data_IF_560340774661
#
_entry.id   IF_560340774661
#
_cell.length_a   1.000
_cell.length_b   1.000
_cell.length_c   1.000
_cell.angle_alpha   90.00
_cell.angle_beta   90.00
_cell.angle_gamma   90.00
#
_symmetry.space_group_name_H-M   'P 1'
#
loop_
_entity.id
_entity.type
_entity.pdbx_description
1 polymer ?
#
# COMPACT_ATOMS: atom_id res chain seq x y z
N UNK A 1 31.97 -44.23 -15.76
CA UNK A 1 33.23 -44.78 -15.00
C UNK A 1 34.73 -43.63 -15.01
N UNK A 2 35.34 -43.02 -14.21
CA UNK A 2 35.47 -42.93 -12.51
C UNK A 2 35.74 -41.53 -12.17
N UNK A 3 35.03 -41.92 -11.23
CA UNK A 3 35.25 -40.47 -10.13
C UNK A 3 36.95 -40.21 -9.44
N UNK A 4 37.25 -39.21 -9.61
CA UNK A 4 38.17 -38.47 -7.84
C UNK A 4 37.93 -37.06 -7.83
N UNK A 5 36.99 -36.47 -6.53
CA UNK A 5 37.06 -35.42 -5.96
C UNK A 5 38.26 -35.48 -4.86
N UNK A 6 39.03 -34.33 -4.53
CA UNK A 6 39.68 -34.23 -3.10
C UNK A 6 40.01 -32.28 -3.83
N UNK A 7 39.05 -31.47 -3.00
CA UNK A 7 38.71 -31.27 -1.75
C UNK A 7 40.16 -30.49 -1.15
N UNK A 8 39.89 -29.27 -0.72
CA UNK A 8 40.66 -28.13 -0.09
C UNK A 8 40.04 -26.92 0.68
N UNK A 9 40.14 -26.94 1.77
CA UNK A 9 39.31 -25.74 2.39
C UNK A 9 40.26 -24.95 3.30
N UNK A 10 39.86 -23.99 3.47
CA UNK A 10 40.36 -22.87 5.05
C UNK A 10 41.78 -21.94 4.62
N UNK A 11 41.82 -20.95 4.56
CA UNK A 11 42.52 -19.94 5.43
C UNK A 11 41.85 -18.28 5.55
N UNK A 12 41.01 -17.90 6.61
CA UNK A 12 40.74 -16.73 6.83
C UNK A 12 42.15 -15.45 7.44
N UNK A 13 43.09 -14.59 7.10
CA UNK A 13 43.50 -13.73 7.30
C UNK A 13 43.09 -12.58 7.76
N UNK A 14 42.66 -12.60 8.91
CA UNK A 14 42.57 -10.98 9.99
C UNK A 14 43.90 -10.53 9.89
N UNK A 15 43.86 -9.27 9.79
CA UNK A 15 45.08 -8.72 10.43
C UNK A 15 44.49 -7.26 11.02
N UNK A 16 44.56 -7.54 12.43
CA UNK A 16 44.44 -6.48 13.40
C UNK A 16 45.76 -6.00 14.10
N UNK A 17 46.81 -4.95 14.42
CA UNK A 17 47.81 -4.53 15.58
C UNK A 17 48.11 -2.74 14.99
N UNK A 18 47.02 -2.06 16.18
CA UNK A 18 47.89 -1.93 16.89
C UNK A 18 48.94 -0.74 17.01
N UNK A 19 48.72 0.61 17.72
CA UNK A 19 48.03 1.43 19.04
C UNK A 19 48.81 2.77 19.70
N UNK A 20 48.36 3.87 20.05
CA UNK A 20 48.49 4.77 21.12
C UNK A 20 47.39 5.34 21.06
N UNK A 21 46.79 5.43 22.25
CA UNK A 21 46.13 6.54 23.19
C UNK A 21 46.62 8.01 22.95
N UNK A 22 45.25 8.63 23.90
CA UNK A 22 44.82 9.48 25.14
C UNK A 22 43.22 9.78 24.87
N UNK A 23 42.63 9.35 25.76
CA UNK A 23 42.20 10.38 26.90
C UNK A 23 41.40 11.66 26.65
N UNK A 24 39.74 11.97 26.02
CA UNK A 24 38.70 11.76 26.98
C UNK A 24 38.23 13.12 27.03
N UNK A 25 37.28 13.38 26.90
CA UNK A 25 36.21 14.58 26.90
C UNK A 25 35.07 14.73 25.93
N UNK A 26 34.44 14.59 26.79
CA UNK A 26 32.80 14.55 26.48
C UNK A 26 32.29 14.80 25.74
N UNK A 27 31.65 14.37 25.06
CA UNK A 27 30.57 14.72 24.10
C UNK A 27 29.69 14.72 24.43
N UNK A 28 29.28 16.39 24.34
CA UNK A 28 27.99 17.31 24.94
C UNK A 28 27.40 17.04 23.08
N UNK A 29 26.26 16.28 23.45
CA UNK A 29 24.86 16.07 22.44
C UNK A 29 24.89 17.43 22.05
N UNK A 30 25.05 18.21 21.41
CA UNK A 30 24.26 19.26 21.24
C UNK A 30 23.06 18.92 20.23
N UNK A 31 22.10 18.41 21.18
CA UNK A 31 20.35 18.37 20.76
C UNK A 31 20.24 19.18 20.19
N UNK A 32 20.10 19.23 18.43
CA UNK A 32 19.12 20.37 17.83
C UNK A 32 17.54 19.96 17.96
N UNK A 33 17.04 20.73 19.18
CA UNK A 33 15.94 20.25 18.95
C UNK A 33 15.52 20.88 17.59
N UNK A 34 15.15 20.32 17.10
CA UNK A 34 14.31 20.34 15.95
C UNK A 34 12.86 20.61 16.25
N UNK A 35 12.32 22.08 16.94
CA UNK A 35 11.03 22.51 17.19
C UNK A 35 10.20 21.77 16.01
N UNK A 36 9.54 20.56 16.41
CA UNK A 36 8.96 19.71 15.52
C UNK A 36 7.71 21.15 15.67
N UNK A 37 6.69 22.01 14.71
CA UNK A 37 5.97 22.88 14.62
C UNK A 37 4.97 21.95 15.29
N UNK A 38 3.87 22.26 16.45
CA UNK A 38 3.25 21.24 16.67
C UNK A 38 2.19 21.69 16.25
N UNK A 39 1.56 20.60 15.46
CA UNK A 39 0.65 20.72 14.18
C UNK A 39 -0.79 21.10 14.79
N UNK A 40 -1.25 22.28 15.19
CA UNK A 40 -2.73 22.65 15.60
C UNK A 40 -3.80 22.14 14.99
N UNK A 41 -4.50 22.07 15.60
CA UNK A 41 -6.11 21.43 15.14
C UNK A 41 -6.63 22.88 14.96
N UNK A 42 -7.31 23.42 13.24
CA UNK A 42 -7.31 24.96 13.12
C UNK A 42 -8.80 25.20 13.11
N UNK A 43 -9.44 24.37 13.94
CA UNK A 43 -10.93 24.31 14.51
C UNK A 43 -10.58 24.42 15.69
N UNK A 44 -9.74 23.54 17.09
CA UNK A 44 -10.36 24.01 18.64
C UNK A 44 -8.66 24.08 19.33
N UNK A 45 -7.56 24.49 18.21
CA UNK A 45 -6.63 25.12 18.30
C UNK A 45 -5.49 24.32 19.15
N UNK A 46 -5.73 22.88 19.44
CA UNK A 46 -5.06 22.16 20.18
C UNK A 46 -4.74 21.21 19.57
N UNK A 47 -3.22 21.12 20.32
CA UNK A 47 -2.43 20.32 19.23
C UNK A 47 -2.60 18.52 19.23
N UNK A 48 -2.35 18.49 17.69
CA UNK A 48 -3.04 17.50 16.90
C UNK A 48 -2.30 16.27 17.35
N UNK A 49 -3.23 14.82 17.88
CA UNK A 49 -2.87 13.79 18.53
C UNK A 49 -3.30 12.63 17.34
N UNK A 50 -2.35 11.60 16.94
CA UNK A 50 -2.90 10.83 16.47
C UNK A 50 -4.48 9.83 16.88
N UNK A 51 -5.13 9.73 16.19
CA UNK A 51 -5.51 9.97 14.76
C UNK A 51 -5.49 11.33 14.31
N UNK A 52 -4.56 11.73 13.31
CA UNK A 52 -5.08 13.34 12.49
C UNK A 52 -5.40 12.90 11.59
N UNK A 53 -6.49 13.69 10.86
CA UNK A 53 -7.16 13.60 9.61
C UNK A 53 -7.44 14.95 9.30
N UNK A 54 -6.69 14.45 7.48
CA UNK A 54 -6.94 15.73 6.27
C UNK A 54 -8.35 15.99 5.44
N UNK A 55 -8.56 16.47 5.48
CA UNK A 55 -9.73 17.24 4.83
C UNK A 55 -9.36 17.04 3.03
N UNK A 56 -10.39 17.23 2.09
CA UNK A 56 -9.99 17.17 0.88
C UNK A 56 -9.39 18.35 0.44
N UNK A 57 -8.90 19.28 1.35
CA UNK A 57 -8.08 20.74 0.73
C UNK A 57 -7.06 20.78 1.11
N UNK A 58 -6.81 19.45 2.32
CA UNK A 58 -5.32 19.32 2.46
C UNK A 58 -5.03 19.71 4.06
N UNK A 59 -5.86 20.17 4.60
CA UNK A 59 -6.09 20.53 6.20
C UNK A 59 -5.95 19.49 7.14
N UNK A 60 -5.32 19.83 8.40
CA UNK A 60 -4.55 18.76 9.51
C UNK A 60 -6.08 18.73 10.12
N UNK A 61 -6.97 18.32 11.02
CA UNK A 61 -7.71 18.18 12.10
C UNK A 61 -8.04 17.21 12.75
N UNK A 62 -8.62 17.20 13.92
CA UNK A 62 -8.63 16.30 15.65
C UNK A 62 -9.55 16.02 15.02
N UNK A 63 -9.87 14.50 15.94
CA UNK A 63 -10.86 14.06 15.74
C UNK A 63 -12.04 13.91 16.19
N UNK A 64 -12.29 14.78 17.66
CA UNK A 64 -13.40 15.81 18.30
C UNK A 64 -13.66 16.31 17.32
N UNK A 65 -12.97 17.73 16.36
CA UNK A 65 -13.10 18.26 15.57
C UNK A 65 -13.96 18.07 14.35
N UNK A 66 -13.46 16.88 13.74
CA UNK A 66 -13.73 16.27 12.68
C UNK A 66 -15.46 15.69 12.62
N UNK A 67 -15.88 15.47 13.51
CA UNK A 67 -17.14 14.84 13.61
C UNK A 67 -18.37 16.44 13.96
N UNK A 68 -17.85 17.43 13.99
CA UNK A 68 -18.82 18.41 14.07
C UNK A 68 -18.67 19.34 12.92
N UNK A 69 -18.32 18.49 11.49
CA UNK A 69 -17.90 19.79 10.61
C UNK A 69 -19.39 19.63 10.07
N UNK A 70 -20.28 20.51 8.64
CA UNK A 70 -21.11 20.68 8.89
C UNK A 70 -21.44 19.58 7.48
N UNK A 71 -20.24 18.78 7.31
CA UNK A 71 -21.02 17.83 6.30
C UNK A 71 -19.55 16.72 6.45
N UNK A 72 -19.38 15.75 7.63
CA UNK A 72 -17.86 15.19 8.08
C UNK A 72 -17.59 13.83 6.66
N UNK A 73 -18.44 13.48 6.34
CA UNK A 73 -18.82 12.32 5.20
C UNK A 73 -18.13 13.07 3.84
N UNK A 74 -17.88 14.31 3.62
CA UNK A 74 -17.52 14.83 2.38
C UNK A 74 -15.68 15.45 2.87
N UNK A 75 -15.72 15.52 4.15
CA UNK A 75 -14.51 15.84 4.54
C UNK A 75 -13.62 14.60 4.89
N UNK A 76 -14.27 13.20 5.27
CA UNK A 76 -13.11 11.73 5.38
C UNK A 76 -13.67 11.08 4.72
N UNK A 77 -12.90 10.47 3.36
CA UNK A 77 -13.66 9.43 3.12
C UNK A 77 -13.79 8.56 4.05
N UNK A 78 -15.42 7.07 3.77
CA UNK A 78 -15.32 6.14 4.84
C UNK A 78 -14.38 5.45 5.26
N UNK A 79 -13.23 5.72 4.35
CA UNK A 79 -11.67 4.98 4.80
C UNK A 79 -11.26 5.55 6.45
N UNK A 80 -12.42 6.63 6.90
CA UNK A 80 -11.82 7.29 8.10
C UNK A 80 -12.67 7.65 9.08
N UNK A 81 -14.25 7.41 8.09
CA UNK A 81 -15.58 6.72 9.44
C UNK A 81 -15.37 6.06 10.10
N UNK A 82 -15.31 6.21 11.79
CA UNK A 82 -15.40 5.11 12.80
C UNK A 82 -17.23 4.26 12.33
N UNK A 83 -17.77 5.37 11.84
CA UNK A 83 -19.28 4.41 12.09
C UNK A 83 -19.90 4.53 10.88
N UNK A 84 -19.18 4.14 9.89
CA UNK A 84 -19.87 3.51 8.45
C UNK A 84 -20.30 1.89 9.08
N UNK A 85 -21.90 2.02 8.99
CA UNK A 85 -22.46 0.49 9.21
C UNK A 85 -23.66 0.53 7.86
N UNK A 86 -22.61 -0.33 6.86
CA UNK A 86 -23.59 -1.04 5.86
C UNK A 86 -23.26 -1.82 5.02
N UNK A 87 -24.08 -2.71 4.34
CA UNK A 87 -23.79 -3.74 3.51
C UNK A 87 -21.85 -3.36 2.84
N UNK A 88 -21.26 -4.66 2.08
CA UNK A 88 -20.46 -4.06 1.51
C UNK A 88 -21.10 -4.01 0.12
N UNK A 89 -21.99 -4.13 -0.14
CA UNK A 89 -23.15 -3.44 -1.66
C UNK A 89 -23.00 -1.74 -1.32
N UNK A 90 -23.59 -1.15 -0.45
CA UNK A 90 -23.67 0.13 0.05
C UNK A 90 -22.11 1.00 -0.38
N UNK A 91 -21.21 0.34 0.30
CA UNK A 91 -19.89 0.94 0.00
C UNK A 91 -18.88 0.89 -0.88
N UNK A 92 -19.35 -0.12 -2.00
CA UNK A 92 -19.58 -0.37 -3.39
C UNK A 92 -19.91 1.56 -4.03
N UNK A 93 -21.15 1.44 -3.81
CA UNK A 93 -22.33 3.02 -4.71
C UNK A 93 -21.13 3.60 -3.70
N UNK A 94 -20.98 3.88 -2.64
CA UNK A 94 -20.35 4.84 -1.54
C UNK A 94 -19.10 5.29 -2.58
N UNK A 95 -18.14 4.21 -2.93
CA UNK A 95 -17.09 4.74 -3.14
C UNK A 95 -17.04 4.95 -5.13
N UNK A 96 -18.04 4.42 -5.99
CA UNK A 96 -18.47 5.06 -7.39
C UNK A 96 -19.39 6.25 -7.48
N UNK A 97 -20.22 6.35 -6.21
CA UNK A 97 -21.04 7.40 -6.80
C UNK A 97 -20.48 8.58 -5.99
N UNK A 98 -19.68 8.78 -4.96
CA UNK A 98 -19.02 10.15 -4.17
C UNK A 98 -17.47 10.24 -4.02
N UNK A 99 -16.52 8.78 -4.35
CA UNK A 99 -15.60 9.06 -5.12
C UNK A 99 -15.22 8.85 -6.20
N UNK A 100 -16.39 8.49 -7.09
CA UNK A 100 -16.15 8.13 -8.81
C UNK A 100 -14.98 7.70 -9.21
N UNK A 101 -14.37 6.20 -7.90
CA UNK A 101 -13.79 5.69 -8.59
C UNK A 101 -14.08 4.43 -9.29
N UNK A 102 -13.16 4.03 -10.45
CA UNK A 102 -13.28 3.02 -11.38
C UNK A 102 -13.72 1.81 -10.28
N UNK A 103 -14.81 0.88 -10.81
CA UNK A 103 -15.49 -0.25 -10.55
C UNK A 103 -15.46 -1.76 -11.37
N UNK A 104 -15.43 -2.58 -11.15
CA UNK A 104 -14.77 -3.84 -12.00
C UNK A 104 -15.43 -5.04 -11.22
N UNK A 105 -16.50 -5.58 -11.82
CA UNK A 105 -16.82 -7.04 -11.50
C UNK A 105 -16.24 -8.19 -12.33
N UNK A 106 -15.47 -8.85 -11.55
CA UNK A 106 -14.75 -9.96 -11.53
C UNK A 106 -15.11 -11.39 -11.23
N UNK A 107 -14.89 -12.25 -11.29
CA UNK A 107 -15.12 -14.31 -11.18
C UNK A 107 -13.58 -14.48 -10.40
N UNK A 108 -13.69 -15.46 -9.97
CA UNK A 108 -13.12 -16.42 -8.99
C UNK A 108 -12.36 -17.10 -10.29
N UNK A 109 -10.76 -17.05 -10.25
CA UNK A 109 -9.72 -17.93 -11.00
C UNK A 109 -10.03 -17.15 -12.50
N UNK A 110 -10.97 -16.11 -13.13
CA UNK A 110 -10.84 -15.17 -14.34
C UNK A 110 -9.71 -14.45 -14.22
N UNK A 111 -8.93 -14.32 -15.58
CA UNK A 111 -8.26 -12.89 -15.32
C UNK A 111 -9.45 -12.66 -15.96
N UNK A 112 -9.19 -10.93 -15.83
CA UNK A 112 -9.94 -9.59 -15.82
C UNK A 112 -8.40 -8.26 -16.37
N UNK A 113 -8.67 -7.54 -17.23
CA UNK A 113 -7.48 -6.16 -17.08
C UNK A 113 -8.35 -5.14 -16.85
N UNK A 114 -7.63 -4.92 -15.55
CA UNK A 114 -7.61 -2.72 -15.84
C UNK A 114 -6.15 -1.94 -16.07
N UNK A 115 -6.73 -0.85 -16.03
CA UNK A 115 -5.73 0.36 -17.04
C UNK A 115 -5.00 0.02 -15.06
N UNK A 116 -3.53 0.64 -15.91
CA UNK A 116 -2.41 1.41 -14.33
C UNK A 116 -2.58 2.80 -15.02
N UNK A 117 -3.56 3.11 -14.03
CA UNK A 117 -3.71 4.24 -13.73
C UNK A 117 -3.87 5.22 -11.93
N UNK A 118 -2.59 6.04 -12.00
CA UNK A 118 -3.13 6.55 -10.29
C UNK A 118 -4.15 6.35 -9.97
N UNK A 119 -4.50 6.43 -7.98
CA UNK A 119 -5.32 6.15 -7.72
C UNK A 119 -6.24 4.81 -7.17
N UNK A 120 -7.28 4.70 -6.96
CA UNK A 120 -8.17 3.32 -6.49
C UNK A 120 -8.81 2.92 -7.33
N UNK A 121 -8.94 1.43 -7.58
CA UNK A 121 -9.63 0.91 -8.34
C UNK A 121 -10.82 -0.14 -7.47
N UNK A 122 -12.11 -0.21 -7.18
CA UNK A 122 -12.70 -0.92 -6.68
C UNK A 122 -13.34 -2.00 -7.10
N UNK A 123 -12.53 -2.95 -6.53
CA UNK A 123 -12.93 -4.53 -7.29
C UNK A 123 -13.89 -5.48 -6.93
N UNK A 124 -15.19 -5.75 -7.37
CA UNK A 124 -16.05 -6.72 -6.92
C UNK A 124 -16.50 -7.92 -7.42
N UNK A 125 -16.21 -9.08 -6.36
CA UNK A 125 -16.03 -10.58 -6.63
C UNK A 125 -17.71 -10.59 -6.40
N UNK A 126 -18.00 -12.23 -7.68
CA UNK A 126 -19.45 -12.40 -7.33
C UNK A 126 -20.44 -12.81 -6.51
N UNK A 127 -19.49 -12.89 -5.69
CA UNK A 127 -19.98 -13.30 -3.74
C UNK A 127 -20.11 -12.18 -2.99
N UNK A 128 -20.17 -10.88 -3.57
CA UNK A 128 -20.21 -9.44 -2.99
C UNK A 128 -18.80 -9.27 -2.24
N UNK A 129 -17.66 -9.81 -2.18
CA UNK A 129 -16.58 -9.91 -1.47
C UNK A 129 -16.19 -8.28 -2.16
N UNK A 130 -15.19 -7.32 -1.70
CA UNK A 130 -14.70 -6.13 -2.37
C UNK A 130 -13.34 -5.91 -1.83
N UNK A 131 -12.46 -5.53 -3.11
CA UNK A 131 -11.15 -5.67 -2.48
C UNK A 131 -10.66 -4.04 -3.59
N UNK A 132 -9.89 -3.82 -2.81
CA UNK A 132 -9.00 -2.28 -3.42
C UNK A 132 -7.52 -2.91 -4.60
N UNK A 133 -7.80 -2.52 -5.49
CA UNK A 133 -6.22 -2.08 -6.48
C UNK A 133 -6.17 -0.81 -6.27
N UNK A 134 -4.86 -0.17 -5.46
CA UNK A 134 -4.20 1.01 -5.43
C UNK A 134 -2.83 1.10 -6.59
N UNK A 135 -2.81 2.01 -7.07
CA UNK A 135 -1.76 2.39 -7.94
C UNK A 135 -1.26 3.61 -7.74
N UNK A 136 0.14 3.25 -7.22
CA UNK A 136 0.50 4.52 -6.74
C UNK A 136 1.78 4.84 -7.38
N UNK A 137 2.07 6.49 -7.82
CA UNK A 137 3.08 6.78 -8.81
C UNK A 137 4.38 6.96 -7.94
N UNK A 138 5.38 6.32 -8.27
CA UNK A 138 6.77 6.04 -7.49
C UNK A 138 7.87 6.84 -8.79
N UNK A 139 8.96 7.30 -8.24
CA UNK A 139 10.27 8.04 -9.25
C UNK A 139 10.87 6.71 -10.41
N UNK A 140 10.22 5.62 -10.35
CA UNK A 140 11.23 4.26 -10.76
C UNK A 140 9.92 4.32 -11.99
N UNK A 141 8.82 4.54 -11.60
CA UNK A 141 7.35 4.12 -12.43
C UNK A 141 6.32 3.89 -11.17
N UNK A 142 5.44 2.46 -11.26
CA UNK A 142 4.45 2.67 -10.31
C UNK A 142 4.46 1.15 -9.43
N UNK A 143 3.58 1.22 -8.13
CA UNK A 143 4.12 0.44 -7.63
C UNK A 143 2.32 0.23 -7.19
N UNK A 144 1.63 -1.30 -7.05
CA UNK A 144 0.62 -1.91 -7.25
C UNK A 144 0.24 -2.63 -6.06
N UNK A 145 -0.87 -2.12 -5.52
CA UNK A 145 -1.68 -3.11 -3.84
C UNK A 145 -2.39 -3.51 -3.97
N UNK A 146 -2.90 -4.78 -3.65
CA UNK A 146 -4.35 -5.42 -3.74
C UNK A 146 -4.90 -5.80 -2.30
N UNK A 147 -5.83 -5.00 -1.71
CA UNK A 147 -6.55 -5.34 -0.41
C UNK A 147 -7.54 -6.06 -0.04
N UNK A 148 -8.20 -6.91 0.40
CA UNK A 148 -9.55 -7.52 1.13
C UNK A 148 -9.99 -6.57 1.74
N UNK A 149 -11.03 -5.91 1.61
CA UNK A 149 -12.26 -5.17 2.74
C UNK A 149 -12.77 -6.01 3.61
N UNK A 150 -12.95 -5.75 4.74
CA UNK A 150 -13.10 -6.68 6.06
C UNK A 150 -12.88 -6.33 7.11
N UNK A 151 -14.30 -6.11 7.90
CA UNK A 151 -14.69 -5.28 9.45
C UNK A 151 -13.69 -6.42 10.30
N UNK A 152 -13.70 -7.38 10.37
CA UNK A 152 -12.35 -7.68 11.36
C UNK A 152 -10.87 -8.47 10.49
N UNK A 153 -9.80 -8.02 11.23
CA UNK A 153 -8.58 -8.61 10.88
C UNK A 153 -9.28 -10.53 10.77
N UNK A 154 -9.11 -10.87 9.90
CA UNK A 154 -9.21 -12.11 9.71
C UNK A 154 -8.30 -13.31 8.47
N UNK A 155 -7.84 -14.07 9.08
CA UNK A 155 -6.23 -15.16 8.01
C UNK A 155 -6.73 -14.90 6.90
N UNK A 156 -5.75 -14.43 5.73
CA UNK A 156 -5.83 -14.29 4.37
C UNK A 156 -6.62 -15.29 3.54
N UNK A 157 -7.91 -14.97 3.11
CA UNK A 157 -8.54 -15.83 2.48
C UNK A 157 -8.10 -16.05 1.01
N UNK A 158 -7.68 -14.98 0.49
CA UNK A 158 -7.48 -14.75 -0.68
C UNK A 158 -6.06 -14.49 -1.31
N UNK A 159 -6.28 -15.05 -2.94
CA UNK A 159 -4.56 -15.03 -3.51
C UNK A 159 -4.98 -13.78 -4.41
N UNK A 160 -4.39 -13.05 -4.81
CA UNK A 160 -4.34 -12.24 -6.11
C UNK A 160 -3.18 -12.66 -6.79
N UNK A 161 -3.06 -12.99 -8.11
CA UNK A 161 -2.02 -12.82 -9.45
C UNK A 161 -2.09 -11.73 -10.39
N UNK A 162 -1.34 -10.63 -10.71
CA UNK A 162 -0.72 -9.86 -10.71
C UNK A 162 0.12 -9.96 -12.14
N UNK A 163 -0.09 -9.75 -13.40
CA UNK A 163 0.73 -10.12 -14.34
C UNK A 163 0.73 -8.89 -15.65
N UNK A 164 1.61 -8.78 -16.09
CA UNK A 164 2.36 -7.45 -16.94
C UNK A 164 2.73 -8.09 -18.36
N UNK A 165 2.56 -8.31 -19.44
CA UNK A 165 2.94 -8.63 -20.23
C UNK A 165 2.69 -7.03 -21.45
N UNK A 166 4.29 -7.07 -22.15
CA UNK A 166 4.77 -5.96 -23.14
C UNK A 166 5.67 -6.47 -23.94
N UNK A 167 4.79 -5.60 -25.43
CA UNK A 167 5.98 -6.13 -26.55
C UNK A 167 6.63 -4.84 -26.77
N UNK A 168 8.59 -4.34 -26.38
CA UNK A 168 8.84 -3.25 -26.69
C UNK A 168 10.09 -3.71 -27.66
N UNK A 169 10.41 -2.69 -28.47
CA UNK A 169 11.65 -2.70 -29.41
C UNK A 169 11.81 -4.29 -30.16
N UNK A 170 11.15 -4.81 -30.28
CA UNK A 170 11.14 -6.39 -30.83
C UNK A 170 11.77 -7.47 -29.61
N UNK A 171 11.40 -6.94 -28.16
CA UNK A 171 11.74 -7.75 -27.12
C UNK A 171 10.44 -7.72 -26.52
N UNK A 172 9.85 -9.28 -25.73
CA UNK A 172 8.86 -9.35 -24.67
C UNK A 172 9.26 -9.47 -23.64
N UNK A 173 8.40 -8.49 -22.84
CA UNK A 173 8.61 -8.82 -21.53
C UNK A 173 7.37 -9.76 -20.60
N UNK A 174 7.84 -9.60 -19.90
CA UNK A 174 6.49 -10.37 -18.71
C UNK A 174 6.77 -10.53 -17.48
N UNK A 175 6.09 -9.75 -16.59
CA UNK A 175 6.22 -10.12 -14.76
C UNK A 175 4.98 -10.74 -14.45
N UNK A 176 5.49 -11.38 -13.66
CA UNK A 176 3.97 -12.12 -12.79
C UNK A 176 3.78 -11.97 -11.04
N UNK A 177 3.64 -11.87 -10.54
CA UNK A 177 3.57 -12.46 -8.65
C UNK A 177 2.60 -12.39 -8.49
N UNK A 178 2.76 -13.29 -7.94
CA UNK A 178 1.31 -14.31 -6.60
C UNK A 178 1.27 -14.24 -5.39
N UNK A 179 0.42 -13.16 -4.54
CA UNK A 179 0.86 -13.23 -2.97
C UNK A 179 -0.89 -13.31 -2.63
N UNK A 180 -0.45 -13.28 -1.22
CA UNK A 180 -1.88 -13.02 -0.44
C UNK A 180 -2.52 -11.94 -0.21
N UNK A 181 -3.31 -12.14 0.07
CA UNK A 181 -3.82 -10.55 -0.56
C UNK A 181 -4.25 -10.01 1.53
N UNK A 182 -3.91 -8.86 1.51
CA UNK A 182 -4.05 -8.77 3.05
C UNK A 182 -5.03 -7.88 3.60
N UNK A 183 -5.89 -8.26 4.54
CA UNK A 183 -7.12 -7.74 5.03
C UNK A 183 -7.34 -6.18 5.34
N UNK A 184 -7.92 -5.44 5.46
CA UNK A 184 -7.80 -4.51 5.61
C UNK A 184 -8.97 -4.01 6.43
N UNK A 185 -8.96 -3.57 7.74
CA UNK A 185 -9.98 -2.46 7.88
C UNK A 185 -9.68 -1.15 7.65
N UNK A 186 -10.83 -0.60 7.01
CA UNK A 186 -11.11 0.63 6.52
C UNK A 186 -10.45 1.56 7.58
N UNK A 187 -10.62 1.81 8.56
CA UNK A 187 -10.69 2.32 9.83
C UNK A 187 -8.61 2.93 10.03
N UNK A 188 -8.19 2.10 9.40
CA UNK A 188 -6.40 2.31 9.24
C UNK A 188 -5.88 3.33 8.46
N UNK A 189 -6.75 3.58 7.10
CA UNK A 189 -6.56 4.12 5.91
C UNK A 189 -5.50 3.40 4.93
N UNK A 190 -5.15 3.64 3.68
CA UNK A 190 -4.54 2.26 2.93
C UNK A 190 -3.01 2.16 3.55
N UNK A 191 -2.42 0.87 3.03
CA UNK A 191 -1.22 0.90 4.13
C UNK A 191 -0.15 1.97 2.87
N UNK A 192 0.50 2.51 3.31
CA UNK A 192 1.53 3.23 2.68
C UNK A 192 2.37 2.25 2.04
N UNK A 193 3.45 1.36 2.86
CA UNK A 193 4.36 0.25 2.79
C UNK A 193 3.98 -0.84 2.14
N UNK A 194 2.89 -1.55 2.05
CA UNK A 194 2.51 -2.70 1.53
C UNK A 194 2.40 -3.08 0.14
N UNK A 195 3.24 -2.99 -0.88
CA UNK A 195 3.63 -3.27 -2.09
C UNK A 195 3.81 -4.12 -2.50
N UNK A 196 3.10 -4.86 -3.88
CA UNK A 196 3.17 -6.61 -4.12
C UNK A 196 3.25 -6.51 -5.01
N UNK A 197 3.79 -5.27 -6.14
CA UNK A 197 3.72 -5.46 -7.24
C UNK A 197 4.82 -3.96 -8.03
N UNK A 198 5.66 -4.33 -8.39
CA UNK A 198 6.74 -3.07 -9.03
C UNK A 198 6.37 -2.94 -10.33
N UNK A 199 6.16 -1.76 -11.20
CA UNK A 199 5.45 -1.84 -12.64
C UNK A 199 6.93 -0.86 -12.76
N UNK A 200 8.02 -0.86 -13.33
CA UNK A 200 9.14 0.03 -14.16
C UNK A 200 8.26 1.22 -15.06
N UNK A 201 8.98 2.44 -14.97
CA UNK A 201 8.49 3.50 -15.83
C UNK A 201 8.61 3.04 -17.31
N UNK A 202 9.36 2.04 -17.72
CA UNK A 202 9.69 2.02 -19.27
C UNK A 202 9.22 1.31 -19.98
N UNK A 203 7.98 0.54 -19.06
CA UNK A 203 6.93 -0.73 -19.42
C UNK A 203 5.50 0.18 -19.96
N UNK A 204 5.40 1.46 -19.01
CA UNK A 204 4.05 1.56 -18.77
C UNK A 204 3.96 3.08 -20.38
N UNK A 205 2.86 3.14 -20.65
CA UNK A 205 2.69 3.74 -21.67
C UNK A 205 0.98 4.35 -21.51
N UNK A 206 0.41 5.42 -21.99
CA UNK A 206 -1.04 5.59 -21.32
C UNK A 206 -2.18 4.37 -21.30
N UNK A 207 -2.14 3.70 -22.26
CA UNK A 207 -2.55 2.83 -22.37
C UNK A 207 -2.41 1.16 -21.45
N UNK A 208 -1.67 1.07 -20.84
CA UNK A 208 -1.15 0.39 -20.17
C UNK A 208 -1.85 -0.46 -19.23
N UNK A 209 -2.20 -2.03 -19.23
CA UNK A 209 -3.12 -2.61 -18.77
C UNK A 209 -2.23 -3.72 -18.06
N UNK A 210 -2.66 -4.17 -16.68
CA UNK A 210 -2.27 -5.49 -15.73
C UNK A 210 -3.66 -6.24 -15.96
N UNK A 211 -2.94 -7.87 -15.86
CA UNK A 211 -4.13 -8.86 -15.77
C UNK A 211 -4.02 -8.79 -14.40
N UNK A 212 -5.20 -8.72 -14.15
CA UNK A 212 -5.69 -9.08 -12.72
C UNK A 212 -6.02 -10.25 -12.73
N UNK A 213 -5.84 -11.44 -11.52
CA UNK A 213 -6.69 -12.80 -11.34
C UNK A 213 -7.07 -13.22 -10.10
N UNK A 214 -7.73 -13.08 -9.37
CA UNK A 214 -8.44 -13.69 -7.96
C UNK A 214 -8.64 -14.74 -7.58
N UNK A 215 -8.31 -15.52 -6.24
CA UNK A 215 -8.41 -16.70 -6.10
C UNK A 215 -8.70 -16.41 -4.29
N UNK A 216 -9.43 -17.96 -4.04
CA UNK A 216 -9.88 -18.25 -2.83
C UNK A 216 -8.60 -18.96 -2.58
N UNK A 217 -8.13 -19.19 -1.37
CA UNK A 217 -7.31 -19.61 -0.40
C UNK A 217 -8.32 -20.88 -0.54
N UNK A 218 -7.62 -22.03 -1.16
CA UNK A 218 -7.96 -23.38 -0.63
C UNK A 218 -7.97 -23.85 0.75
N UNK A 219 -9.29 -24.22 1.23
CA UNK A 219 -9.35 -24.77 3.01
C UNK A 219 -8.69 -26.14 3.20
#
# INVERSE_FOLDING_TARGET
MSNSAVGNRIAEAQQEESCRKRKDGTATATSVTVELEVLDCPVCFEPLRPPIFQCAVGHLICSSCCGKLPNPKKYMPPLLSPNFSGSTGMLQEHFTDEHKWPSTKFRYGWCFYTNIKEGIHVISGEDGQLFLLNVASEPFGCVISVFCVQPHDTDPKFRCALSLSYWKNGSYHAQSSEFQVPSMTLSDGLPRDCFLFIVPKFYLDEDSKICVTMKKASA
#
